data_IF_919917984438
#
_entry.id   IF_919917984438
#
_cell.length_a   1.000
_cell.length_b   1.000
_cell.length_c   1.000
_cell.angle_alpha   90.00
_cell.angle_beta   90.00
_cell.angle_gamma   90.00
#
_symmetry.space_group_name_H-M   'P 1'
#
loop_
_entity.id
_entity.type
_entity.pdbx_description
1 polymer ?
#
# COMPACT_ATOMS: atom_id res chain seq x y z
N UNK A 1 4.10 -11.05 -18.27
CA UNK A 1 3.95 -9.71 -17.98
C UNK A 1 3.66 -9.86 -16.69
N UNK A 2 3.96 -8.83 -15.90
CA UNK A 2 4.02 -7.33 -16.19
C UNK A 2 4.98 -6.44 -15.46
N UNK A 3 5.85 -5.99 -16.52
CA UNK A 3 6.93 -4.98 -16.10
C UNK A 3 6.20 -3.28 -16.54
N UNK A 4 7.03 -2.57 -15.62
CA UNK A 4 6.68 -1.19 -15.45
C UNK A 4 5.94 -0.27 -14.20
N UNK A 5 6.20 -0.26 -13.33
CA UNK A 5 5.91 0.00 -12.49
C UNK A 5 6.79 0.56 -11.05
N UNK A 6 7.78 0.12 -10.60
CA UNK A 6 8.96 0.09 -10.09
C UNK A 6 9.64 1.01 -9.72
N UNK A 7 10.33 1.70 -11.87
CA UNK A 7 11.44 3.04 -11.29
C UNK A 7 10.72 4.17 -10.93
N UNK A 8 9.28 4.47 -11.02
CA UNK A 8 8.92 5.43 -10.44
C UNK A 8 7.97 5.58 -8.86
N UNK A 9 8.08 4.42 -8.06
CA UNK A 9 7.36 4.35 -6.75
C UNK A 9 8.62 4.85 -6.04
N UNK A 10 7.43 5.57 -5.03
CA UNK A 10 8.30 5.86 -3.96
C UNK A 10 9.32 5.21 -3.21
N UNK A 11 10.60 5.55 -2.92
CA UNK A 11 10.86 4.44 -1.28
C UNK A 11 10.18 3.43 -0.89
N UNK A 12 9.23 4.47 -0.27
CA UNK A 12 8.40 3.79 0.73
C UNK A 12 7.22 3.19 -0.05
N UNK A 13 6.56 3.76 -0.95
CA UNK A 13 5.69 2.63 -1.98
C UNK A 13 6.26 1.57 -2.45
N UNK A 14 7.19 0.89 -2.74
CA UNK A 14 7.96 0.18 -2.89
C UNK A 14 8.10 -0.82 -1.78
N UNK A 15 8.30 -0.34 -0.56
CA UNK A 15 8.31 -1.29 0.94
C UNK A 15 7.02 -1.41 0.87
N UNK A 16 6.23 -0.71 0.95
CA UNK A 16 4.63 -1.35 0.66
C UNK A 16 4.23 -2.58 -0.11
N UNK A 17 4.88 -2.22 -0.93
CA UNK A 17 4.38 -3.35 -2.03
C UNK A 17 4.76 -4.92 -1.41
N UNK A 18 6.02 -4.82 -0.76
CA UNK A 18 7.10 -5.85 -0.91
C UNK A 18 6.64 -6.46 0.52
N UNK A 19 5.89 -5.70 1.66
CA UNK A 19 5.02 -6.40 2.71
C UNK A 19 3.59 -6.94 2.28
N UNK A 20 3.01 -5.75 0.90
CA UNK A 20 1.50 -6.09 0.91
C UNK A 20 1.40 -7.27 0.30
N UNK A 21 2.27 -7.99 -0.61
CA UNK A 21 2.75 -9.31 -1.07
C UNK A 21 3.20 -10.31 -0.24
N UNK A 22 3.46 -10.38 1.27
CA UNK A 22 3.43 -11.27 2.04
C UNK A 22 1.82 -10.97 2.66
N UNK A 23 0.97 -10.47 2.96
CA UNK A 23 -0.21 -9.93 3.67
C UNK A 23 -1.21 -10.53 2.74
N UNK A 24 -1.48 -10.78 1.64
CA UNK A 24 -2.07 -11.31 0.69
C UNK A 24 -3.08 -9.99 0.80
N UNK A 25 -4.28 -10.19 0.86
CA UNK A 25 -6.25 -10.00 0.95
C UNK A 25 -6.02 -9.28 2.33
N UNK A 26 -4.84 -8.66 3.44
CA UNK A 26 -5.20 -7.90 4.69
C UNK A 26 -4.93 -6.40 4.68
N UNK A 27 -5.75 -5.82 4.74
CA UNK A 27 -5.43 -4.38 4.62
C UNK A 27 -4.02 -3.84 5.38
N UNK A 28 -3.07 -2.72 4.81
CA UNK A 28 -1.94 -3.16 5.31
C UNK A 28 -1.91 -1.37 5.60
N UNK A 29 -1.83 -0.86 7.24
CA UNK A 29 -1.96 0.26 7.51
C UNK A 29 -0.31 0.81 8.09
N UNK A 30 0.26 1.61 7.12
CA UNK A 30 1.05 1.88 7.52
C UNK A 30 1.73 3.12 8.60
N UNK A 31 2.00 3.16 9.60
CA UNK A 31 1.78 4.34 10.68
C UNK A 31 2.63 5.28 9.99
N UNK A 32 2.23 6.24 9.66
CA UNK A 32 3.34 8.06 9.85
C UNK A 32 2.86 8.98 10.73
N UNK A 33 3.29 8.93 11.64
CA UNK A 33 3.62 9.88 12.77
C UNK A 33 2.54 9.42 13.52
N UNK A 34 1.27 10.14 13.57
CA UNK A 34 0.22 10.52 14.53
C UNK A 34 -1.22 9.38 13.33
N UNK A 35 -0.92 9.18 12.44
CA UNK A 35 -1.64 8.92 11.42
C UNK A 35 -1.20 7.32 10.82
N UNK A 36 -2.55 6.78 10.28
CA UNK A 36 -2.33 5.32 9.86
C UNK A 36 -2.66 6.07 7.86
N UNK A 37 -1.55 5.66 7.09
CA UNK A 37 -2.04 5.71 5.72
C UNK A 37 -2.06 4.51 5.42
N UNK A 38 -3.19 4.22 3.89
CA UNK A 38 -3.02 2.81 3.64
C UNK A 38 -2.86 3.49 2.04
N UNK A 39 -2.35 2.86 1.06
CA UNK A 39 -2.18 3.14 -0.52
C UNK A 39 -3.01 1.95 -1.24
N UNK A 40 -3.16 2.48 -2.56
CA UNK A 40 -3.52 1.92 -3.20
C UNK A 40 -5.42 1.50 -3.07
N UNK A 41 -5.31 0.61 -3.55
CA UNK A 41 -6.90 -0.35 -3.13
C UNK A 41 -7.19 -0.04 -1.84
N UNK A 42 -5.99 -0.61 -1.00
CA UNK A 42 -6.65 -0.75 0.36
C UNK A 42 -6.99 0.84 0.84
N UNK A 43 -6.31 2.01 0.62
CA UNK A 43 -7.11 3.19 0.60
C UNK A 43 -8.65 3.55 0.11
N UNK A 44 -8.82 2.86 -1.12
CA UNK A 44 -9.75 3.29 -1.78
C UNK A 44 -11.06 2.03 -0.87
N UNK A 45 -11.00 0.88 -1.10
CA UNK A 45 -11.40 0.18 0.16
C UNK A 45 -11.82 0.10 1.72
N UNK A 46 -11.25 1.25 2.57
CA UNK A 46 -11.18 2.09 3.43
C UNK A 46 -11.85 2.85 3.56
N UNK A 47 -11.66 3.44 2.25
CA UNK A 47 -12.74 5.02 2.04
C UNK A 47 -13.92 4.66 2.17
N UNK A 48 -14.28 3.79 1.46
CA UNK A 48 -15.69 3.06 1.38
C UNK A 48 -16.60 2.54 2.44
N UNK A 49 -15.57 1.94 3.34
CA UNK A 49 -16.39 1.32 4.74
C UNK A 49 -16.31 2.52 5.39
N UNK A 50 -15.82 3.63 5.81
CA UNK A 50 -16.32 4.97 6.68
C UNK A 50 -17.55 5.67 5.73
#
# INVERSE_FOLDING_TARGET
MAKTGDENLTPMRKRYRSIKETCGDAILMFRLGDFYEMFEEDAKGAARAV
#
